data_IF_581096209935
#
_entry.id   IF_581096209935
#
_cell.length_a   1.000
_cell.length_b   1.000
_cell.length_c   1.000
_cell.angle_alpha   90.00
_cell.angle_beta   90.00
_cell.angle_gamma   90.00
#
_symmetry.space_group_name_H-M   'P 1'
#
loop_
_entity.id
_entity.type
_entity.pdbx_description
1 polymer ?
#
# COMPACT_ATOMS: atom_id res chain seq x y z
N UNK A 1 -28.21 11.36 -10.15
CA UNK A 1 -27.28 10.63 -9.24
C UNK A 1 -25.57 10.13 -9.72
N UNK A 2 -24.87 10.55 -8.65
CA UNK A 2 -23.59 10.47 -8.88
C UNK A 2 -23.34 8.69 -8.46
N UNK A 3 -22.01 8.90 -9.74
CA UNK A 3 -21.25 7.36 -9.24
C UNK A 3 -20.88 7.24 -8.15
N UNK A 4 -20.97 6.61 -7.73
CA UNK A 4 -19.86 5.84 -6.36
C UNK A 4 -18.55 5.63 -6.37
N UNK A 5 -17.67 6.34 -6.06
CA UNK A 5 -16.10 6.40 -6.00
C UNK A 5 -15.66 4.96 -6.40
N UNK A 6 -15.04 5.10 -6.51
CA UNK A 6 -14.03 3.83 -7.15
C UNK A 6 -13.25 3.42 -5.73
N UNK A 7 -13.44 2.34 -5.41
CA UNK A 7 -12.36 2.24 -3.68
C UNK A 7 -11.38 1.64 -4.23
N UNK A 8 -9.75 2.42 -4.01
CA UNK A 8 -8.65 1.68 -4.48
C UNK A 8 -7.78 1.17 -3.12
N UNK A 9 -7.03 0.17 -2.85
CA UNK A 9 -5.91 0.28 -1.70
C UNK A 9 -4.68 0.39 -2.85
N UNK A 10 -3.77 0.87 -1.90
CA UNK A 10 -2.45 0.72 -2.38
C UNK A 10 -1.74 0.35 -1.95
N UNK A 11 -1.36 -0.68 -1.80
CA UNK A 11 -0.08 -1.51 -0.85
C UNK A 11 1.10 -0.93 -1.42
N UNK A 12 1.97 -0.30 -0.49
CA UNK A 12 3.32 0.64 -0.88
C UNK A 12 4.15 -0.46 0.03
N UNK A 13 5.24 -0.26 -0.12
CA UNK A 13 6.41 -1.35 0.53
C UNK A 13 6.51 -0.86 1.49
N UNK A 14 7.25 -1.13 2.60
CA UNK A 14 7.67 -0.67 4.61
C UNK A 14 8.71 -0.25 4.35
N UNK A 15 9.79 -0.59 3.63
CA UNK A 15 11.42 -0.05 3.78
C UNK A 15 11.63 0.82 4.27
N UNK A 16 10.46 1.97 3.98
CA UNK A 16 11.13 3.79 3.89
C UNK A 16 8.92 4.16 3.94
N UNK A 17 9.07 5.06 4.66
CA UNK A 17 7.83 5.82 5.10
C UNK A 17 7.47 6.31 3.30
N UNK A 18 6.30 6.51 3.16
CA UNK A 18 5.67 6.84 1.60
C UNK A 18 5.18 8.28 1.57
N UNK A 19 5.25 8.94 0.91
CA UNK A 19 6.61 9.37 0.19
C UNK A 19 7.83 9.22 1.57
N UNK A 20 9.31 9.07 0.92
CA UNK A 20 10.53 8.53 1.51
C UNK A 20 10.75 10.13 1.53
N UNK A 21 11.91 10.08 2.81
CA UNK A 21 12.32 11.19 2.76
C UNK A 21 13.63 11.51 2.14
N UNK A 22 14.42 10.56 1.69
CA UNK A 22 15.29 10.70 0.93
C UNK A 22 15.65 9.45 -0.20
N UNK A 23 15.48 8.36 0.17
CA UNK A 23 15.98 7.51 -0.59
C UNK A 23 14.66 6.31 -0.40
N UNK A 24 14.12 5.83 -1.46
CA UNK A 24 12.82 4.82 -1.44
C UNK A 24 12.09 4.99 -3.10
N UNK A 25 12.97 4.48 -4.04
CA UNK A 25 12.19 4.90 -5.38
C UNK A 25 10.62 4.21 -5.22
N UNK A 26 10.58 3.11 -4.97
CA UNK A 26 9.15 2.58 -5.17
C UNK A 26 8.37 3.17 -4.14
N UNK A 27 8.66 3.41 -2.89
CA UNK A 27 7.42 4.15 -1.90
C UNK A 27 7.46 5.69 -2.85
N UNK A 28 8.24 6.04 -3.47
CA UNK A 28 7.73 7.58 -4.35
C UNK A 28 6.96 7.00 -5.30
N UNK A 29 7.33 5.73 -6.41
CA UNK A 29 6.11 5.83 -7.25
C UNK A 29 4.67 5.63 -6.56
N UNK A 30 4.64 4.46 -5.51
CA UNK A 30 3.68 4.62 -4.30
C UNK A 30 3.28 5.95 -4.22
N UNK A 31 3.65 6.22 -3.53
CA UNK A 31 2.92 8.24 -3.06
C UNK A 31 2.63 8.77 -4.51
N UNK A 32 2.85 8.68 -5.45
CA UNK A 32 2.81 9.73 -6.49
C UNK A 32 1.28 9.13 -7.35
N UNK A 33 1.47 7.62 -7.58
CA UNK A 33 -0.06 7.49 -7.55
C UNK A 33 -1.09 7.57 -6.67
N UNK A 34 -0.83 7.34 -5.58
CA UNK A 34 -1.65 7.38 -4.64
C UNK A 34 -2.56 9.05 -4.49
N UNK A 35 -1.56 9.81 -5.01
CA UNK A 35 -2.16 11.51 -4.58
C UNK A 35 -2.84 11.62 -6.00
N UNK A 36 -2.10 11.12 -7.29
CA UNK A 36 -2.79 11.16 -8.41
C UNK A 36 -4.23 10.59 -7.99
N UNK A 37 -4.12 9.52 -8.03
CA UNK A 37 -5.53 8.91 -8.13
C UNK A 37 -6.95 9.60 -6.69
N UNK A 38 -6.56 10.28 -5.47
CA UNK A 38 -6.99 11.31 -4.82
C UNK A 38 -7.31 12.59 -5.43
N UNK A 39 -6.24 13.06 -6.16
CA UNK A 39 -6.68 14.48 -7.33
C UNK A 39 -8.06 14.17 -8.13
N UNK A 40 -8.06 12.46 -8.31
CA UNK A 40 -9.31 12.27 -9.73
C UNK A 40 -10.36 12.17 -8.53
N UNK A 41 -10.31 11.99 -7.35
CA UNK A 41 -12.26 11.76 -6.92
C UNK A 41 -11.93 10.54 -6.84
N UNK A 42 -11.08 9.54 -6.81
CA UNK A 42 -11.63 8.20 -5.91
C UNK A 42 -10.87 8.31 -4.79
N UNK A 43 -11.05 7.12 -3.77
CA UNK A 43 -11.28 6.77 -2.66
C UNK A 43 -10.46 6.05 -2.42
N UNK A 44 -9.28 6.32 -1.82
CA UNK A 44 -8.09 5.62 -1.82
C UNK A 44 -7.73 5.05 -0.30
N UNK A 45 -7.52 4.61 -0.07
CA UNK A 45 -6.53 3.74 1.46
C UNK A 45 -4.95 3.78 0.77
N UNK A 46 -4.02 4.43 1.36
CA UNK A 46 -2.78 4.07 1.55
C UNK A 46 -2.20 2.96 2.47
N UNK A 47 -1.82 1.84 2.19
CA UNK A 47 -1.22 0.83 3.11
C UNK A 47 0.12 1.23 3.71
N UNK A 48 1.01 1.53 4.12
CA UNK A 48 1.92 2.20 4.47
C UNK A 48 2.26 2.65 5.78
N UNK A 49 3.50 2.78 6.21
CA UNK A 49 4.13 3.06 7.56
C UNK A 49 3.11 3.95 7.96
N UNK A 50 3.24 4.55 9.64
CA UNK A 50 2.27 5.59 10.03
C UNK A 50 3.35 6.58 10.09
N UNK A 51 4.18 6.88 9.69
CA UNK A 51 4.66 7.75 9.65
C UNK A 51 4.77 8.45 8.18
N UNK A 52 3.94 7.98 7.17
CA UNK A 52 3.51 8.61 5.73
C UNK A 52 2.69 9.65 5.82
N UNK A 53 3.13 10.57 4.82
CA UNK A 53 2.30 11.47 4.81
C UNK A 53 1.22 11.71 3.23
N UNK A 54 -0.01 11.78 3.06
CA UNK A 54 -0.89 11.38 1.94
C UNK A 54 -2.26 12.24 2.34
N UNK A 55 -2.58 12.42 1.51
CA UNK A 55 -4.05 13.07 1.49
C UNK A 55 -5.18 11.75 1.60
N UNK A 56 -4.50 10.60 1.24
CA UNK A 56 -5.56 9.68 1.03
C UNK A 56 -5.64 8.73 2.39
N UNK A 57 -6.64 8.14 3.02
CA UNK A 57 -6.52 7.27 4.45
C UNK A 57 -5.37 7.01 4.23
N UNK A 58 -4.70 6.02 5.86
CA UNK A 58 -3.86 5.88 5.57
C UNK A 58 -3.96 4.56 6.52
N UNK A 59 -3.91 3.10 6.45
CA UNK A 59 -3.53 2.05 7.21
C UNK A 59 -1.76 1.58 7.21
N UNK A 60 -2.13 1.97 8.61
CA UNK A 60 -0.68 1.01 9.30
C UNK A 60 -0.60 0.15 9.66
N UNK A 61 0.59 -0.76 9.77
CA UNK A 61 0.72 -2.27 10.79
C UNK A 61 2.49 -1.94 11.39
N UNK A 62 2.73 -0.83 10.84
CA UNK A 62 4.20 -0.32 12.19
C UNK A 62 4.10 1.41 11.65
N UNK A 63 4.61 1.49 12.51
CA UNK A 63 4.61 2.70 13.00
C UNK A 63 5.99 3.63 11.91
N UNK A 64 6.73 3.27 11.74
CA UNK A 64 7.69 3.59 10.67
C UNK A 64 8.63 2.67 9.58
N UNK A 65 9.21 3.13 8.35
CA UNK A 65 10.09 1.90 7.47
C UNK A 65 10.90 1.14 8.51
N UNK A 66 11.07 0.00 8.05
CA UNK A 66 12.15 -0.87 8.71
C UNK A 66 13.18 -0.25 8.43
N UNK A 67 13.82 0.17 7.70
CA UNK A 67 15.11 0.57 7.41
C UNK A 67 15.50 1.57 8.69
N UNK A 68 14.49 2.62 8.97
CA UNK A 68 14.17 3.27 10.03
C UNK A 68 14.39 2.74 11.62
N UNK A 69 14.28 1.49 11.42
CA UNK A 69 13.52 1.01 13.09
C UNK A 69 14.38 -0.73 12.94
N UNK A 70 15.29 -0.51 13.37
CA UNK A 70 16.06 -1.58 14.16
C UNK A 70 15.46 -2.56 14.90
N UNK A 71 14.55 -2.53 15.69
CA UNK A 71 13.62 -3.23 16.50
C UNK A 71 12.82 -3.98 15.89
N UNK A 72 12.24 -4.03 14.48
CA UNK A 72 11.38 -4.91 13.60
C UNK A 72 12.02 -5.52 12.50
N UNK A 73 11.52 -6.61 12.94
CA UNK A 73 11.87 -7.61 11.81
C UNK A 73 11.21 -7.31 10.71
N UNK A 74 12.07 -7.16 9.35
CA UNK A 74 11.72 -6.74 8.06
C UNK A 74 10.67 -7.56 7.42
N UNK A 75 11.32 -8.76 7.53
CA UNK A 75 10.59 -9.99 6.84
C UNK A 75 8.82 -10.03 7.91
N UNK A 76 8.68 -9.91 9.04
CA UNK A 76 7.93 -9.91 9.47
C UNK A 76 6.63 -8.58 9.47
N UNK A 77 7.38 -7.55 9.40
CA UNK A 77 6.74 -6.66 8.96
C UNK A 77 6.11 -6.52 7.71
N UNK A 78 6.88 -7.20 6.79
CA UNK A 78 6.11 -6.90 5.68
C UNK A 78 5.12 -8.28 5.23
N UNK A 79 4.99 -9.36 6.16
CA UNK A 79 4.14 -10.62 5.89
C UNK A 79 3.14 -9.60 6.66
N UNK A 80 3.02 -9.20 8.02
CA UNK A 80 2.07 -8.40 8.67
C UNK A 80 0.85 -7.37 7.84
N UNK A 81 1.99 -6.61 7.14
CA UNK A 81 1.67 -5.70 6.24
C UNK A 81 0.79 -6.31 5.18
N UNK A 82 1.45 -7.17 4.37
CA UNK A 82 0.81 -7.32 3.21
C UNK A 82 -0.43 -8.21 3.50
N UNK A 83 -0.48 -8.89 4.62
CA UNK A 83 -1.70 -9.66 5.27
C UNK A 83 -3.20 -8.88 5.40
N UNK A 84 -2.53 -7.78 6.27
CA UNK A 84 -3.90 -6.59 6.19
C UNK A 84 -4.51 -6.28 5.40
N UNK A 85 -3.90 -5.87 4.36
CA UNK A 85 -4.49 -4.80 3.53
C UNK A 85 -5.67 -6.28 3.04
N UNK A 86 -4.68 -7.57 2.80
CA UNK A 86 -5.43 -8.55 1.96
C UNK A 86 -6.95 -9.06 3.20
N UNK A 87 -6.62 -9.35 4.19
CA UNK A 87 -7.59 -8.93 5.21
C UNK A 87 -8.95 -7.76 4.90
N UNK A 88 -8.46 -6.64 4.33
CA UNK A 88 -9.52 -6.06 4.39
C UNK A 88 -9.64 -5.48 3.03
N UNK A 89 -9.58 -6.93 1.59
CA UNK A 89 -9.77 -6.87 0.42
C UNK A 89 -11.39 -6.51 -0.01
N UNK A 90 -11.95 -7.12 0.73
CA UNK A 90 -13.44 -7.00 0.53
C UNK A 90 -14.12 -5.40 0.59
N UNK A 91 -13.47 -4.57 1.07
CA UNK A 91 -13.45 -3.00 1.18
C UNK A 91 -13.02 -2.43 -0.10
N UNK A 92 -12.39 -3.16 -0.93
CA UNK A 92 -12.06 -2.18 -2.02
C UNK A 92 -12.28 -3.21 -3.50
N UNK A 93 -12.30 -2.13 -4.65
CA UNK A 93 -12.67 -2.35 -5.94
C UNK A 93 -11.24 -2.91 -6.46
N UNK A 94 -9.99 -2.56 -6.26
CA UNK A 94 -9.11 -3.25 -6.67
C UNK A 94 -8.01 -2.93 -5.75
N UNK A 95 -6.79 -3.69 -5.64
CA UNK A 95 -5.57 -3.51 -4.94
C UNK A 95 -4.79 -3.15 -5.80
N UNK A 96 -3.94 -2.13 -5.51
CA UNK A 96 -2.53 -2.26 -6.23
C UNK A 96 -1.50 -2.21 -5.66
N UNK A 97 -0.86 -3.48 -6.17
CA UNK A 97 -0.01 -4.25 -5.38
C UNK A 97 1.55 -3.46 -5.67
N UNK A 98 2.12 -2.98 -5.12
CA UNK A 98 3.97 -2.52 -5.47
C UNK A 98 4.66 -3.57 -4.87
N UNK A 99 4.26 -4.96 -4.28
CA UNK A 99 5.10 -5.78 -4.24
C UNK A 99 5.18 -6.80 -5.28
N UNK A 100 6.45 -7.34 -5.73
CA UNK A 100 6.58 -8.22 -6.76
C UNK A 100 5.70 -9.49 -6.51
N UNK A 101 6.36 -10.43 -5.87
CA UNK A 101 5.63 -11.96 -5.39
C UNK A 101 5.32 -12.26 -4.49
N UNK A 102 5.65 -10.97 -3.49
CA UNK A 102 4.98 -11.63 -2.00
C UNK A 102 3.56 -11.57 -1.98
N UNK A 103 2.69 -11.05 -2.32
CA UNK A 103 1.85 -10.58 -2.11
C UNK A 103 0.77 -11.59 -3.16
N UNK A 104 1.55 -11.77 -4.17
CA UNK A 104 0.84 -12.98 -4.75
C UNK A 104 0.73 -14.28 -4.28
N UNK A 105 1.09 -14.76 -3.06
CA UNK A 105 0.73 -15.71 -2.41
C UNK A 105 -0.98 -15.42 -1.72
N UNK A 106 -1.31 -14.28 -1.68
CA UNK A 106 -2.37 -13.93 -1.27
C UNK A 106 -3.57 -13.79 -2.21
N UNK A 107 -3.43 -13.76 -3.62
CA UNK A 107 -4.09 -12.85 -4.27
C UNK A 107 -5.31 -14.32 -4.79
N UNK A 108 -5.27 -15.58 -4.56
CA UNK A 108 -6.01 -16.52 -4.82
C UNK A 108 -7.18 -16.60 -3.17
N UNK A 109 -7.09 -15.93 -2.38
CA UNK A 109 -7.62 -15.79 -1.02
C UNK A 109 -8.76 -15.00 -0.87
N UNK A 110 -8.56 -13.66 -2.09
CA UNK A 110 -9.51 -13.00 -1.77
C UNK A 110 -10.31 -12.78 -3.53
N UNK A 111 -11.47 -12.23 -3.33
CA UNK A 111 -12.21 -12.17 -4.64
C UNK A 111 -12.07 -10.62 -5.40
N UNK A 112 -11.51 -9.60 -5.21
CA UNK A 112 -10.97 -8.31 -5.09
C UNK A 112 -9.69 -8.41 -6.36
N UNK A 113 -10.06 -7.54 -7.11
CA UNK A 113 -9.07 -7.83 -8.16
C UNK A 113 -7.47 -7.41 -7.51
N UNK A 114 -6.16 -7.84 -7.98
CA UNK A 114 -5.10 -7.17 -7.60
C UNK A 114 -4.13 -7.07 -8.93
N UNK A 115 -3.76 -5.45 -9.10
CA UNK A 115 -3.01 -5.37 -9.79
C UNK A 115 -1.66 -4.69 -9.12
N UNK A 116 -0.85 -6.05 -9.64
CA UNK A 116 0.60 -6.02 -9.58
C UNK A 116 1.72 -5.55 -10.11
N UNK A 117 2.54 -4.61 -9.48
CA UNK A 117 3.62 -3.52 -10.25
C UNK A 117 4.92 -4.50 -10.76
N UNK A 118 5.03 -5.02 -11.65
CA UNK A 118 5.96 -5.85 -12.24
C UNK A 118 7.41 -4.80 -12.41
N UNK A 119 8.38 -5.27 -11.46
CA UNK A 119 10.02 -4.76 -11.57
C UNK A 119 10.33 -5.41 -12.55
N UNK A 120 11.38 -5.13 -12.73
CA UNK A 120 12.24 -5.79 -13.83
C UNK A 120 14.39 -5.51 -13.36
#
# INVERSE_FOLDING_TARGET
MTKPKKRVAILSPIAWRTPPRQYGAWETVASNITEGLVARGWDVTLFASRDSVTRARLHAVVEKGYEEDPAVDPKVAEYLHISEAFEHAAEFDLIHSHYDFMALTYIRLVKTPVLTLKRK
#
